data_IF_995659030768
#
_entry.id   IF_995659030768
#
_cell.length_a   1.000
_cell.length_b   1.000
_cell.length_c   1.000
_cell.angle_alpha   90.00
_cell.angle_beta   90.00
_cell.angle_gamma   90.00
#
_symmetry.space_group_name_H-M   'P 1'
#
loop_
_entity.id
_entity.type
_entity.pdbx_description
1 polymer ?
#
# COMPACT_ATOMS: atom_id res chain seq x y z
N UNK A 1 28.63 -11.55 8.74
CA UNK A 1 27.78 -11.29 9.28
C UNK A 1 28.04 -9.80 9.53
N UNK A 2 26.95 -9.15 9.09
CA UNK A 2 27.00 -7.50 8.98
C UNK A 2 26.70 -6.93 10.48
N UNK A 3 27.90 -6.16 11.32
CA UNK A 3 27.59 -6.13 12.77
C UNK A 3 26.22 -5.10 13.05
N UNK A 4 25.90 -5.00 14.09
CA UNK A 4 24.47 -4.18 14.59
C UNK A 4 25.14 -2.81 14.43
N UNK A 5 26.22 -2.31 14.32
CA UNK A 5 26.85 -0.77 14.68
C UNK A 5 26.95 -0.67 13.38
N UNK A 6 27.11 -1.00 12.23
CA UNK A 6 26.98 0.02 10.68
C UNK A 6 26.27 0.65 10.39
N UNK A 7 26.96 1.63 9.72
CA UNK A 7 25.89 2.78 9.15
C UNK A 7 24.39 2.25 8.39
N UNK A 8 23.25 2.75 8.67
CA UNK A 8 22.13 2.09 7.55
C UNK A 8 21.83 3.62 7.22
N UNK A 9 21.34 3.37 6.14
CA UNK A 9 20.97 3.70 5.38
C UNK A 9 19.63 3.83 4.58
N UNK A 10 18.08 4.22 4.99
CA UNK A 10 16.61 3.59 4.79
C UNK A 10 16.14 4.83 3.86
N UNK A 11 15.93 4.59 2.25
CA UNK A 11 15.57 5.46 1.59
C UNK A 11 13.92 5.15 1.31
N UNK A 12 13.24 6.33 1.56
CA UNK A 12 11.28 6.18 1.10
C UNK A 12 11.21 6.28 -0.03
N UNK A 13 10.38 5.46 -0.25
CA UNK A 13 9.43 5.34 -1.38
C UNK A 13 7.84 5.16 -0.99
N UNK A 14 7.18 6.36 -1.81
CA UNK A 14 5.83 6.36 -2.02
C UNK A 14 5.32 8.05 -2.21
N UNK A 15 4.24 7.83 -3.02
CA UNK A 15 3.67 8.97 -3.28
C UNK A 15 3.70 10.14 -2.62
N UNK A 16 3.37 11.85 -3.14
CA UNK A 16 3.11 12.46 -2.22
C UNK A 16 1.94 11.71 -1.10
N UNK A 17 1.89 12.87 0.36
CA UNK A 17 1.29 12.23 1.48
C UNK A 17 0.91 10.51 1.45
N UNK A 18 1.80 10.12 1.71
CA UNK A 18 1.93 8.30 1.64
C UNK A 18 1.99 8.31 3.16
N UNK A 19 2.52 9.07 3.23
CA UNK A 19 2.78 8.68 5.22
C UNK A 19 4.93 8.52 5.11
N UNK A 20 5.02 8.85 4.22
CA UNK A 20 7.14 8.63 4.45
C UNK A 20 7.36 9.60 5.68
N UNK A 21 6.78 10.67 5.75
CA UNK A 21 7.43 11.36 6.89
C UNK A 21 6.93 10.67 8.18
N UNK A 22 5.55 10.62 8.54
CA UNK A 22 5.19 9.72 9.55
C UNK A 22 6.06 8.95 9.87
N UNK A 23 6.28 7.61 9.05
CA UNK A 23 6.91 6.55 9.40
C UNK A 23 8.48 6.94 9.67
N UNK A 24 9.55 8.11 8.84
CA UNK A 24 10.51 8.58 8.93
C UNK A 24 10.45 8.93 10.39
N UNK A 25 9.55 10.01 11.37
CA UNK A 25 9.67 10.35 12.37
C UNK A 25 9.35 8.90 13.53
N UNK A 26 8.72 7.71 13.39
CA UNK A 26 8.48 6.90 13.91
C UNK A 26 10.02 5.94 14.49
N UNK A 27 10.94 6.01 13.39
CA UNK A 27 12.03 5.29 13.72
C UNK A 27 12.96 6.11 14.65
N UNK A 28 13.21 5.48 16.09
CA UNK A 28 13.80 6.16 17.18
C UNK A 28 15.74 6.54 16.84
N UNK A 29 15.99 7.09 17.03
CA UNK A 29 16.98 7.71 16.66
C UNK A 29 17.94 7.59 15.50
N UNK A 30 17.08 8.25 14.20
CA UNK A 30 17.66 7.86 13.17
C UNK A 30 17.57 9.27 12.65
N UNK A 31 18.65 9.95 11.71
CA UNK A 31 18.85 11.40 11.45
C UNK A 31 17.68 11.00 10.12
N UNK A 32 16.92 12.01 10.00
CA UNK A 32 15.63 12.53 8.58
C UNK A 32 16.52 13.35 8.21
N UNK A 33 16.80 13.14 7.05
CA UNK A 33 17.35 14.38 5.83
C UNK A 33 15.98 14.45 4.62
N UNK A 34 15.25 15.29 5.04
CA UNK A 34 13.57 15.54 4.13
C UNK A 34 14.32 16.36 3.22
N UNK A 35 13.91 16.45 1.75
CA UNK A 35 13.84 17.08 1.02
C UNK A 35 12.79 18.45 1.12
N UNK A 36 11.54 17.85 1.69
CA UNK A 36 10.83 19.46 1.86
C UNK A 36 10.98 20.27 3.65
N UNK A 37 12.10 19.76 4.06
CA UNK A 37 12.37 20.77 4.93
C UNK A 37 13.45 21.52 4.66
N UNK A 38 14.75 21.06 3.34
CA UNK A 38 15.63 21.19 2.98
C UNK A 38 15.67 22.61 2.24
N UNK A 39 13.72 22.19 1.34
CA UNK A 39 13.36 23.87 0.41
C UNK A 39 13.05 24.36 1.06
N UNK A 40 12.54 24.16 2.75
CA UNK A 40 12.13 24.91 3.54
C UNK A 40 13.48 25.60 4.19
N UNK A 41 14.48 25.62 4.45
CA UNK A 41 15.43 26.17 5.06
C UNK A 41 16.20 27.29 4.18
N UNK A 42 16.45 26.96 2.60
CA UNK A 42 16.76 27.22 1.06
C UNK A 42 15.50 28.34 1.02
N UNK A 43 14.73 28.56 0.82
CA UNK A 43 13.30 29.19 0.43
C UNK A 43 12.33 29.33 1.04
N UNK A 44 12.13 29.37 1.72
CA UNK A 44 11.21 29.63 3.41
C UNK A 44 9.71 28.81 3.17
N UNK A 45 9.66 27.82 2.32
CA UNK A 45 8.66 27.08 1.78
C UNK A 45 9.00 26.47 1.40
N UNK A 46 8.30 24.60 1.95
CA UNK A 46 8.31 23.20 1.32
C UNK A 46 8.03 23.23 -0.14
N UNK A 47 7.04 24.06 -0.70
CA UNK A 47 6.52 24.06 -1.73
C UNK A 47 7.02 24.93 -2.73
N UNK A 48 8.13 25.98 -2.47
CA UNK A 48 8.59 25.87 -3.49
C UNK A 48 10.23 25.03 -3.86
N UNK A 49 10.12 24.29 -5.46
CA UNK A 49 10.69 23.33 -5.92
C UNK A 49 11.97 24.12 -6.27
N UNK A 50 12.48 25.20 -6.07
CA UNK A 50 13.84 26.13 -6.38
C UNK A 50 14.54 25.24 -7.32
N UNK A 51 16.10 25.45 -6.80
CA UNK A 51 17.43 25.05 -7.83
C UNK A 51 17.38 22.98 -7.30
N UNK A 52 16.89 22.32 -8.13
CA UNK A 52 16.78 20.99 -7.58
C UNK A 52 18.45 20.86 -7.52
N UNK A 53 19.41 20.74 -8.26
CA UNK A 53 21.01 20.43 -8.37
C UNK A 53 21.41 21.10 -6.64
N UNK A 54 20.86 22.39 -6.62
CA UNK A 54 21.64 22.74 -5.06
C UNK A 54 20.71 22.06 -4.24
N UNK A 55 19.36 22.05 -4.02
CA UNK A 55 19.08 20.82 -3.32
C UNK A 55 19.39 19.89 -3.20
N UNK A 56 19.77 19.20 -4.21
CA UNK A 56 20.64 17.73 -4.25
C UNK A 56 21.71 17.95 -3.27
N UNK A 57 22.58 18.83 -3.40
CA UNK A 57 23.84 19.30 -3.03
C UNK A 57 23.87 19.19 -1.67
N UNK A 58 23.06 19.43 -0.47
CA UNK A 58 22.90 19.99 0.34
C UNK A 58 22.01 18.61 1.09
N UNK A 59 20.98 17.63 0.40
CA UNK A 59 20.65 16.06 0.56
C UNK A 59 21.83 15.46 0.42
N UNK A 60 22.41 15.06 -0.26
CA UNK A 60 24.00 14.36 -0.08
C UNK A 60 24.96 14.78 0.89
N UNK A 61 25.10 16.24 1.11
CA UNK A 61 25.92 16.09 1.92
C UNK A 61 25.57 15.92 3.78
N UNK A 62 24.30 15.95 3.83
CA UNK A 62 23.61 15.33 4.96
C UNK A 62 23.34 14.00 4.96
N UNK A 63 23.20 13.39 4.16
CA UNK A 63 23.28 11.70 3.84
C UNK A 63 24.94 10.99 4.71
N UNK A 64 25.90 11.48 3.46
CA UNK A 64 26.95 11.15 4.01
C UNK A 64 27.84 11.57 4.89
N UNK A 65 27.66 12.78 5.66
CA UNK A 65 28.16 13.45 7.00
C UNK A 65 27.64 12.73 7.93
N UNK A 66 26.13 11.84 7.97
CA UNK A 66 25.49 11.58 9.40
C UNK A 66 26.14 9.90 9.17
N UNK A 67 25.90 9.49 7.81
CA UNK A 67 26.64 7.73 7.83
C UNK A 67 28.47 7.65 8.22
N UNK A 68 28.74 9.12 7.75
CA UNK A 68 29.99 9.06 8.08
C UNK A 68 30.56 8.75 10.05
N UNK A 69 29.18 9.40 10.51
CA UNK A 69 29.21 9.47 11.58
C UNK A 69 28.93 8.25 13.04
N UNK A 70 28.65 7.17 11.39
CA UNK A 70 28.28 6.18 12.25
C UNK A 70 26.43 5.85 12.53
N UNK A 71 25.34 6.95 11.80
CA UNK A 71 24.16 7.12 12.22
C UNK A 71 23.73 6.06 11.39
N UNK A 72 22.12 5.86 11.50
CA UNK A 72 21.37 5.47 10.94
C UNK A 72 20.46 6.90 10.19
N UNK A 73 20.48 7.09 8.68
CA UNK A 73 20.12 8.06 8.10
C UNK A 73 18.94 7.52 7.57
N UNK A 74 17.93 8.32 7.35
CA UNK A 74 16.21 8.11 6.66
C UNK A 74 15.98 8.87 5.86
N UNK A 75 16.25 8.81 4.34
CA UNK A 75 16.30 10.20 3.00
C UNK A 75 14.72 9.92 2.66
N UNK A 76 13.85 10.89 3.65
CA UNK A 76 12.16 11.41 3.08
C UNK A 76 11.86 12.57 1.90
N UNK A 77 11.80 11.52 1.05
CA UNK A 77 11.42 12.06 -0.69
C UNK A 77 10.48 11.21 -0.96
N UNK A 78 9.91 11.14 -2.45
CA UNK A 78 9.23 10.20 -2.75
C UNK A 78 9.78 9.12 -4.11
N UNK A 79 10.85 9.41 -4.16
CA UNK A 79 11.95 8.62 -4.73
C UNK A 79 11.59 7.44 -6.04
N UNK A 80 9.74 7.82 -6.35
CA UNK A 80 9.48 7.21 -7.25
C UNK A 80 10.04 6.96 -8.63
N UNK A 81 11.18 7.20 -9.06
CA UNK A 81 11.74 7.28 -10.11
C UNK A 81 12.89 6.36 -10.40
N UNK A 82 13.31 5.43 -11.00
CA UNK A 82 14.97 4.78 -10.87
C UNK A 82 16.00 5.42 -10.66
N UNK A 83 15.89 6.19 -11.79
CA UNK A 83 16.77 7.42 -11.84
C UNK A 83 17.47 7.55 -10.69
N UNK A 84 15.99 8.74 -9.70
CA UNK A 84 16.39 9.05 -8.44
C UNK A 84 16.89 7.99 -7.06
N UNK A 85 16.82 6.57 -7.43
CA UNK A 85 16.98 6.14 -6.38
C UNK A 85 18.51 5.61 -6.87
N UNK A 86 18.80 5.48 -8.20
CA UNK A 86 20.46 5.23 -8.46
C UNK A 86 21.12 6.18 -8.19
N UNK A 87 20.71 7.79 -7.71
CA UNK A 87 21.38 8.64 -8.16
C UNK A 87 21.87 9.09 -6.37
N UNK A 88 21.11 8.26 -5.42
CA UNK A 88 20.97 7.84 -4.02
C UNK A 88 22.08 7.39 -3.43
N UNK A 89 22.12 5.78 -4.28
CA UNK A 89 22.95 4.91 -4.02
C UNK A 89 24.43 5.17 -4.83
N UNK A 90 24.81 6.14 -6.05
CA UNK A 90 25.78 6.54 -6.13
C UNK A 90 26.35 7.35 -5.35
N UNK A 91 25.45 8.40 -4.83
CA UNK A 91 26.06 9.32 -3.75
C UNK A 91 26.90 8.75 -2.56
N UNK A 92 26.61 7.58 -2.17
CA UNK A 92 26.96 6.59 -0.81
C UNK A 92 27.50 5.87 -1.42
N UNK A 93 28.16 5.09 -2.86
CA UNK A 93 28.50 3.92 -2.85
C UNK A 93 30.21 3.75 -2.23
N UNK A 94 30.52 4.69 -1.64
CA UNK A 94 32.19 4.64 -1.07
C UNK A 94 31.97 4.39 0.11
N UNK A 95 30.61 5.10 0.92
CA UNK A 95 30.57 4.70 2.42
C UNK A 95 29.99 2.64 2.60
N UNK A 96 30.75 2.31 3.38
CA UNK A 96 30.28 1.09 4.45
C UNK A 96 28.61 1.57 4.69
N UNK A 97 27.57 1.07 4.02
CA UNK A 97 26.24 1.13 4.92
C UNK A 97 25.10 -0.02 4.18
N UNK A 98 25.06 -0.39 5.45
CA UNK A 98 23.33 -1.05 4.93
C UNK A 98 22.30 -0.27 4.52
N UNK A 99 21.73 -0.57 2.77
CA UNK A 99 20.98 -0.03 2.16
C UNK A 99 19.92 -0.69 2.05
N UNK A 100 18.70 -0.11 2.75
CA UNK A 100 17.08 -0.45 2.88
C UNK A 100 16.46 0.43 2.25
N UNK A 101 15.77 0.09 1.05
CA UNK A 101 14.40 0.88 0.69
C UNK A 101 13.20 0.49 1.52
N UNK A 102 12.33 1.34 1.98
CA UNK A 102 11.19 1.18 2.12
C UNK A 102 9.69 1.40 1.76
N UNK A 103 8.93 0.83 0.83
CA UNK A 103 8.17 1.30 0.07
C UNK A 103 6.81 1.03 0.54
N UNK A 104 6.64 2.67 0.98
CA UNK A 104 5.04 2.64 1.26
C UNK A 104 3.67 3.01 0.56
N UNK A 105 3.08 1.78 0.24
CA UNK A 105 2.20 1.95 -0.96
C UNK A 105 0.94 2.20 -0.35
N UNK A 106 0.70 3.64 -0.37
CA UNK A 106 -0.25 4.16 0.38
C UNK A 106 -1.57 4.41 -0.78
N UNK A 107 -2.34 4.18 -0.99
CA UNK A 107 -3.34 4.30 -2.32
C UNK A 107 -3.52 5.57 -2.42
N UNK A 108 -4.03 6.22 -3.38
CA UNK A 108 -4.03 7.58 -4.29
C UNK A 108 -5.20 8.19 -3.64
N UNK A 109 -6.53 7.24 -3.27
CA UNK A 109 -7.35 8.12 -2.20
C UNK A 109 -7.28 8.75 -0.83
N UNK A 110 -6.08 7.95 -0.38
CA UNK A 110 -6.09 7.95 1.41
C UNK A 110 -4.90 9.25 0.77
N UNK A 111 -3.86 9.27 -0.21
CA UNK A 111 -3.18 10.63 -0.28
C UNK A 111 -3.49 11.52 -0.40
N UNK A 112 -4.88 11.24 -1.12
CA UNK A 112 -5.45 12.71 -1.80
C UNK A 112 -6.36 13.36 -0.12
N UNK A 113 -6.90 12.07 0.48
CA UNK A 113 -7.62 12.64 1.84
C UNK A 113 -6.57 13.46 2.59
N UNK A 114 -5.52 12.73 2.68
CA UNK A 114 -3.97 13.09 3.97
C UNK A 114 -3.32 14.52 3.32
N UNK A 115 -3.64 14.89 1.35
CA UNK A 115 -3.51 15.94 1.24
C UNK A 115 -4.50 17.27 1.49
N UNK A 116 -5.36 17.18 1.40
CA UNK A 116 -6.41 18.41 2.15
C UNK A 116 -6.33 18.36 3.12
N UNK A 117 -6.23 17.36 4.54
CA UNK A 117 -5.60 17.67 5.85
C UNK A 117 -4.35 18.67 6.27
N UNK A 118 -3.58 18.23 5.07
CA UNK A 118 -2.47 19.03 5.38
C UNK A 118 -2.95 20.36 4.96
N UNK A 119 -3.21 21.19 4.25
CA UNK A 119 -3.33 22.88 3.90
C UNK A 119 -2.38 23.41 3.42
N UNK A 120 -1.91 22.36 2.31
CA UNK A 120 -0.90 22.59 1.31
C UNK A 120 -1.37 23.37 -0.04
N UNK A 121 -0.68 24.30 -0.24
CA UNK A 121 -1.29 25.32 -1.32
C UNK A 121 -0.34 24.46 -2.57
N UNK A 122 -0.38 23.35 -2.94
CA UNK A 122 0.23 22.52 -4.18
C UNK A 122 -1.28 21.66 -4.53
N UNK A 123 -1.72 22.10 -5.77
CA UNK A 123 -3.03 21.30 -6.14
C UNK A 123 -2.92 20.06 -6.56
N UNK A 124 -4.06 18.93 -6.32
CA UNK A 124 -3.71 17.68 -6.06
C UNK A 124 -3.53 17.18 -7.42
N UNK A 125 -4.40 17.59 -8.68
CA UNK A 125 -3.93 17.55 -9.81
C UNK A 125 -2.44 17.47 -10.32
N UNK A 126 -1.49 18.09 -9.60
CA UNK A 126 -0.15 18.45 -10.11
C UNK A 126 0.45 17.47 -8.95
N UNK A 127 0.33 17.07 -7.59
CA UNK A 127 1.04 15.84 -6.99
C UNK A 127 0.15 14.60 -7.79
N UNK A 128 -0.76 14.39 -8.33
CA UNK A 128 -1.52 13.29 -8.60
C UNK A 128 -0.20 12.73 -9.93
N UNK A 129 -0.03 13.68 -10.66
CA UNK A 129 1.06 12.99 -11.83
C UNK A 129 2.64 12.07 -11.02
N UNK A 130 2.32 12.54 -9.62
CA UNK A 130 3.33 11.47 -9.38
C UNK A 130 3.42 10.19 -9.33
N UNK A 131 1.95 9.96 -9.10
CA UNK A 131 1.62 7.99 -9.45
C UNK A 131 1.48 7.97 -10.85
N UNK A 132 1.74 8.43 -11.48
CA UNK A 132 1.80 8.26 -13.10
C UNK A 132 3.09 7.76 -13.34
N UNK A 133 4.04 8.52 -12.46
CA UNK A 133 5.73 8.18 -13.49
C UNK A 133 6.21 7.08 -11.78
N UNK A 134 5.33 6.36 -11.35
CA UNK A 134 5.82 5.56 -10.28
C UNK A 134 6.38 4.33 -10.75
N UNK A 135 7.83 4.00 -11.06
CA UNK A 135 8.58 2.65 -11.47
C UNK A 135 8.81 1.96 -10.38
N UNK A 136 8.30 0.92 -10.11
CA UNK A 136 8.81 0.13 -9.06
C UNK A 136 10.06 -0.45 -8.64
N UNK A 137 10.94 -0.56 -7.32
CA UNK A 137 11.87 -0.86 -6.71
C UNK A 137 12.07 -2.45 -7.01
N UNK A 138 13.59 -2.93 -7.40
CA UNK A 138 13.98 -3.93 -7.12
C UNK A 138 15.29 -4.19 -6.46
N UNK A 139 15.82 -5.32 -6.38
CA UNK A 139 16.75 -6.00 -5.61
C UNK A 139 18.22 -5.56 -6.60
N UNK A 140 18.12 -5.51 -7.90
CA UNK A 140 19.38 -5.12 -8.97
C UNK A 140 18.99 -4.19 -8.71
N UNK A 141 18.54 -3.00 -8.49
CA UNK A 141 18.95 -1.73 -8.01
C UNK A 141 20.19 -1.40 -6.99
N UNK A 142 20.80 -2.76 -6.28
CA UNK A 142 21.91 -2.49 -5.37
C UNK A 142 21.71 -2.67 -3.78
N UNK A 143 20.27 -2.49 -3.62
CA UNK A 143 19.66 -2.41 -2.53
C UNK A 143 19.84 -4.13 -1.25
N UNK A 144 20.49 -3.33 -0.48
CA UNK A 144 20.76 -4.47 0.73
C UNK A 144 19.28 -5.33 0.88
N UNK A 145 18.25 -4.75 1.15
CA UNK A 145 16.91 -4.91 1.38
C UNK A 145 15.88 -4.07 1.06
N UNK A 146 14.69 -4.69 0.68
CA UNK A 146 13.40 -4.06 0.15
C UNK A 146 12.08 -4.20 1.20
N UNK A 147 11.76 -3.48 2.23
CA UNK A 147 10.47 -3.60 2.58
C UNK A 147 9.39 -2.80 2.55
N UNK A 148 8.17 -3.49 2.60
CA UNK A 148 7.20 -2.76 2.37
C UNK A 148 6.36 -2.63 3.51
N UNK A 149 6.33 -1.30 3.91
CA UNK A 149 4.87 -0.79 4.91
C UNK A 149 3.55 -0.04 4.20
N UNK A 150 2.74 -0.47 4.51
CA UNK A 150 1.76 -0.45 4.33
C UNK A 150 0.88 0.94 5.01
N UNK A 151 0.57 2.06 5.29
CA UNK A 151 0.61 2.77 6.00
C UNK A 151 -0.80 3.42 5.63
N UNK A 152 -1.81 2.59 6.40
CA UNK A 152 -2.96 3.48 5.70
C UNK A 152 -3.78 4.08 7.49
N UNK A 153 -3.17 5.50 8.00
CA UNK A 153 -3.60 5.93 9.53
C UNK A 153 -4.79 5.69 10.08
N UNK A 154 -6.15 5.67 8.85
CA UNK A 154 -7.39 6.15 9.76
C UNK A 154 -8.76 5.47 8.73
N UNK A 155 -8.42 5.73 6.73
CA UNK A 155 -9.27 5.22 6.38
C UNK A 155 -9.22 3.44 6.51
N UNK A 156 -10.38 2.86 6.45
CA UNK A 156 -10.71 1.77 6.46
C UNK A 156 -10.97 1.07 5.11
N UNK A 157 -9.31 0.35 5.02
CA UNK A 157 -9.86 -0.18 3.06
C UNK A 157 -9.93 -1.50 3.54
N UNK A 158 -10.79 -1.67 1.98
CA UNK A 158 -10.89 -3.45 2.19
C UNK A 158 -10.72 -3.49 0.51
N UNK A 159 -9.99 -4.94 0.80
CA UNK A 159 -10.15 -5.78 -0.50
C UNK A 159 -11.70 -6.35 -0.79
N UNK A 160 -11.29 -6.43 -2.08
CA UNK A 160 -13.20 -7.14 -2.31
C UNK A 160 -12.64 -8.36 -3.35
N UNK A 161 -12.85 -8.90 -2.25
CA UNK A 161 -12.72 -10.89 -3.45
C UNK A 161 -14.05 -11.45 -4.01
N UNK A 162 -14.32 -11.27 -5.16
CA UNK A 162 -15.29 -11.82 -5.75
C UNK A 162 -15.22 -12.49 -7.30
N UNK A 163 -15.75 -13.62 -7.42
CA UNK A 163 -16.07 -14.28 -8.34
C UNK A 163 -16.07 -13.43 -9.84
N UNK A 164 -15.16 -12.08 -10.77
CA UNK A 164 -15.44 -11.08 -11.67
C UNK A 164 -15.95 -11.46 -13.02
N UNK A 165 -16.27 -12.72 -13.63
CA UNK A 165 -15.84 -13.20 -14.66
C UNK A 165 -17.19 -12.92 -15.67
N UNK A 166 -18.30 -12.82 -14.90
CA UNK A 166 -19.53 -12.48 -16.25
C UNK A 166 -20.93 -11.46 -15.07
N UNK A 167 -21.65 -10.91 -15.39
CA UNK A 167 -22.98 -11.30 -15.10
C UNK A 167 -23.07 -10.32 -13.87
N UNK A 168 -24.02 -10.96 -12.82
CA UNK A 168 -24.33 -10.50 -11.74
C UNK A 168 -23.57 -10.59 -10.74
N UNK A 169 -22.33 -11.42 -10.70
CA UNK A 169 -21.41 -11.48 -9.90
C UNK A 169 -20.84 -10.34 -10.22
N UNK A 170 -20.55 -9.69 -11.26
CA UNK A 170 -19.35 -8.44 -11.48
C UNK A 170 -20.49 -7.11 -11.27
N UNK A 171 -21.95 -6.93 -11.51
CA UNK A 171 -22.54 -5.96 -10.97
C UNK A 171 -22.54 -5.81 -9.48
N UNK A 172 -23.18 -7.26 -8.71
CA UNK A 172 -23.08 -7.02 -7.65
C UNK A 172 -21.52 -6.91 -6.36
N UNK A 173 -20.41 -6.93 -7.11
CA UNK A 173 -19.41 -6.47 -7.06
C UNK A 173 -18.95 -5.03 -7.45
N UNK A 174 -19.58 -4.10 -8.43
CA UNK A 174 -19.04 -3.23 -8.61
C UNK A 174 -19.86 -2.21 -7.92
N UNK A 175 -21.22 -2.70 -7.33
CA UNK A 175 -22.82 -2.14 -6.37
C UNK A 175 -21.91 -1.81 -5.41
N UNK A 176 -21.32 -3.08 -4.48
CA UNK A 176 -21.05 -3.44 -3.36
C UNK A 176 -19.80 -2.31 -2.84
N UNK A 177 -18.62 -2.37 -4.15
CA UNK A 177 -17.82 -1.32 -3.75
C UNK A 177 -18.01 0.42 -3.81
N UNK A 178 -19.07 0.43 -4.94
CA UNK A 178 -19.25 1.98 -5.21
C UNK A 178 -20.34 2.24 -3.70
N UNK A 179 -20.96 1.71 -2.54
CA UNK A 179 -21.39 1.92 -1.98
C UNK A 179 -20.83 1.96 -1.07
N UNK A 180 -19.24 1.20 -0.81
CA UNK A 180 -18.18 1.67 0.49
C UNK A 180 -17.41 2.68 -0.18
N UNK A 181 -17.42 3.24 -1.34
CA UNK A 181 -16.24 4.42 -1.61
C UNK A 181 -17.42 5.72 -1.57
N UNK A 182 -18.35 5.47 -1.62
CA UNK A 182 -20.28 6.70 -1.01
C UNK A 182 -19.74 6.31 0.18
N UNK A 183 -19.51 5.61 0.48
CA UNK A 183 -19.40 5.79 2.89
C UNK A 183 -18.15 6.07 3.42
N UNK A 184 -17.22 6.67 2.47
CA UNK A 184 -15.99 6.88 2.53
C UNK A 184 -14.76 5.88 2.81
N UNK A 185 -14.76 4.93 2.58
CA UNK A 185 -14.04 3.42 2.54
C UNK A 185 -13.22 3.37 1.62
N UNK A 186 -12.02 3.06 1.20
CA UNK A 186 -11.17 2.73 0.25
C UNK A 186 -11.43 1.10 -0.08
N UNK A 187 -11.75 0.82 -1.28
CA UNK A 187 -11.80 -0.54 -1.43
C UNK A 187 -10.75 -0.65 -2.80
N UNK A 188 -10.06 -1.70 -2.96
CA UNK A 188 -9.89 -2.25 -3.76
C UNK A 188 -10.12 -3.20 -4.30
N UNK A 189 -10.64 -2.92 -5.97
CA UNK A 189 -11.03 -4.48 -6.58
C UNK A 189 -10.37 -4.98 -7.58
N UNK A 190 -10.06 -6.00 -7.62
CA UNK A 190 -8.74 -6.65 -8.85
C UNK A 190 -9.13 -6.40 -10.23
N UNK A 191 -10.72 -6.69 -10.42
CA UNK A 191 -11.20 -6.56 -11.76
C UNK A 191 -11.02 -4.75 -12.54
N UNK A 192 -10.69 -4.01 -12.03
CA UNK A 192 -10.82 -2.25 -11.73
C UNK A 192 -8.95 -2.01 -12.21
N UNK A 193 -8.37 -2.92 -11.83
CA UNK A 193 -6.68 -2.67 -12.20
C UNK A 193 -6.46 -3.26 -13.34
N UNK A 194 -6.02 -2.51 -13.96
CA UNK A 194 -4.99 -2.51 -15.19
C UNK A 194 -3.56 -2.80 -14.88
N UNK A 195 -3.05 -3.67 -15.67
CA UNK A 195 -1.73 -3.79 -15.77
C UNK A 195 -1.62 -3.15 -17.21
N UNK A 196 -0.48 -2.19 -16.96
CA UNK A 196 0.32 -1.70 -18.30
C UNK A 196 0.66 -2.70 -19.39
N UNK A 197 0.10 -2.16 -20.12
CA UNK A 197 0.73 -3.18 -21.66
C UNK A 197 0.71 -5.01 -21.19
N UNK A 198 -0.84 -5.12 -20.60
CA UNK A 198 -1.13 -6.08 -20.53
C UNK A 198 -0.92 -7.39 -21.66
N UNK A 199 -1.50 -6.70 -23.20
CA UNK A 199 -1.10 -7.75 -23.83
C UNK A 199 0.24 -7.72 -24.68
N UNK A 200 1.43 -7.40 -24.13
CA UNK A 200 2.34 -7.33 -24.74
C UNK A 200 3.29 -8.13 -23.67
N UNK A 201 3.15 -8.91 -22.66
CA UNK A 201 3.38 -9.28 -21.71
C UNK A 201 3.31 -10.93 -21.95
N UNK A 202 4.18 -11.76 -22.07
CA UNK A 202 3.94 -13.40 -22.03
C UNK A 202 2.86 -13.22 -20.71
N UNK A 203 1.96 -14.96 -20.82
CA UNK A 203 1.20 -15.11 -19.95
C UNK A 203 1.26 -15.31 -18.25
N UNK A 204 2.71 -15.86 -18.19
CA UNK A 204 2.87 -16.08 -16.84
C UNK A 204 3.73 -14.63 -16.21
N UNK A 205 4.36 -13.88 -16.95
CA UNK A 205 4.74 -12.11 -16.34
C UNK A 205 3.42 -11.44 -16.19
N UNK A 206 2.51 -11.46 -16.74
CA UNK A 206 1.20 -10.99 -16.85
C UNK A 206 0.62 -11.36 -15.80
N UNK A 207 0.20 -13.07 -15.61
CA UNK A 207 -0.10 -13.73 -14.28
C UNK A 207 0.49 -13.20 -13.03
N UNK A 208 2.32 -13.39 -13.03
CA UNK A 208 2.83 -12.72 -11.63
C UNK A 208 2.26 -11.36 -11.66
N UNK A 209 2.46 -10.30 -12.72
CA UNK A 209 2.06 -8.56 -11.91
C UNK A 209 0.56 -8.88 -11.53
N UNK A 210 -0.59 -9.35 -11.79
CA UNK A 210 -1.33 -9.56 -10.88
C UNK A 210 -1.93 -10.11 -10.04
N UNK A 211 -0.81 -11.40 -9.60
CA UNK A 211 -0.90 -12.06 -8.36
C UNK A 211 0.32 -10.94 -7.59
N UNK A 212 1.19 -9.96 -7.69
CA UNK A 212 2.19 -9.39 -7.05
C UNK A 212 1.25 -8.01 -6.81
N UNK A 213 0.14 -7.53 -7.17
CA UNK A 213 -0.51 -6.63 -7.40
C UNK A 213 -1.59 -7.11 -6.29
N UNK A 214 -2.00 -8.07 -6.24
CA UNK A 214 -3.28 -8.73 -5.28
C UNK A 214 -2.87 -9.03 -4.04
N UNK A 215 -1.83 -9.79 -3.83
CA UNK A 215 -1.08 -10.09 -2.42
C UNK A 215 -0.39 -8.80 -2.17
N UNK A 216 -0.24 -7.75 -2.36
CA UNK A 216 0.46 -6.11 -2.16
C UNK A 216 -0.77 -5.54 -1.29
N UNK A 217 -2.22 -5.86 -2.37
CA UNK A 217 -3.16 -5.12 -1.56
C UNK A 217 -3.75 -5.95 -0.90
N UNK A 218 -4.08 -7.19 -0.67
CA UNK A 218 -4.28 -8.17 1.01
C UNK A 218 -3.61 -7.78 1.78
N UNK A 219 -2.50 -8.03 1.50
CA UNK A 219 -1.07 -6.52 2.64
C UNK A 219 -1.81 -5.73 3.01
N UNK A 220 -2.49 -4.80 2.21
CA UNK A 220 -2.35 -3.61 2.64
C UNK A 220 -4.06 -3.03 3.52
N UNK A 221 -5.08 -4.16 3.24
CA UNK A 221 -6.05 -3.84 3.46
C UNK A 221 -6.57 -3.86 4.80
N UNK A 222 -7.58 -3.30 5.30
CA UNK A 222 -7.91 -3.85 7.11
C UNK A 222 -8.90 -4.81 7.22
N UNK A 223 -9.85 -5.19 5.81
CA UNK A 223 -10.05 -6.52 5.92
C UNK A 223 -10.54 -6.92 4.81
N UNK A 224 -10.98 -8.38 4.07
CA UNK A 224 -11.30 -8.89 2.91
C UNK A 224 -12.61 -8.77 3.06
N UNK A 225 -13.81 -8.63 1.81
CA UNK A 225 -14.69 -8.82 2.10
C UNK A 225 -14.96 -9.90 0.69
N UNK A 226 -15.61 -10.98 1.02
CA UNK A 226 -15.53 -11.88 0.11
C UNK A 226 -16.90 -11.98 0.09
N UNK A 227 -17.34 -12.01 -1.39
CA UNK A 227 -18.86 -12.37 -1.83
C UNK A 227 -18.88 -13.73 -2.26
N UNK A 228 -19.90 -14.29 -1.18
CA UNK A 228 -19.99 -15.93 -1.80
C UNK A 228 -21.67 -15.88 -2.28
N UNK A 229 -21.14 -16.68 -3.69
CA UNK A 229 -22.08 -17.26 -4.40
C UNK A 229 -22.33 -19.14 -3.73
N UNK A 230 -22.37 -19.28 -2.59
CA UNK A 230 -22.26 -20.70 -2.45
C UNK A 230 -21.37 -21.68 -3.15
N UNK A 231 -21.84 -23.08 -3.33
CA UNK A 231 -20.93 -23.91 -4.10
C UNK A 231 -19.82 -23.39 -5.11
N UNK A 232 -20.64 -22.27 -6.05
CA UNK A 232 -19.88 -22.04 -6.91
C UNK A 232 -18.79 -20.81 -6.63
N UNK A 233 -17.77 -20.95 -6.06
CA UNK A 233 -16.75 -19.93 -5.77
C UNK A 233 -15.68 -20.39 -6.44
N UNK A 234 -14.67 -18.75 -7.00
CA UNK A 234 -13.37 -19.11 -7.69
C UNK A 234 -12.49 -19.44 -6.88
N UNK A 235 -11.34 -20.58 -7.84
CA UNK A 235 -10.32 -20.40 -6.75
C UNK A 235 -9.52 -19.53 -6.43
N UNK A 236 -9.60 -18.00 -6.94
CA UNK A 236 -9.33 -16.81 -6.76
C UNK A 236 -9.57 -16.48 -5.53
N UNK A 237 -11.09 -16.20 -5.31
CA UNK A 237 -11.87 -15.85 -4.18
C UNK A 237 -11.45 -16.53 -3.20
N UNK A 238 -11.61 -17.75 -3.21
CA UNK A 238 -10.72 -18.87 -2.18
C UNK A 238 -9.89 -18.38 -1.26
N UNK A 239 -8.26 -18.73 -2.64
CA UNK A 239 -7.34 -18.25 -2.13
C UNK A 239 -6.77 -16.79 -1.48
N UNK A 240 -7.79 -15.81 -2.05
CA UNK A 240 -7.62 -13.89 -1.31
C UNK A 240 -8.19 -14.43 0.54
N UNK A 241 -9.39 -15.13 0.47
CA UNK A 241 -9.88 -14.68 1.90
C UNK A 241 -9.01 -15.98 2.53
N UNK A 242 -8.39 -17.01 2.15
CA UNK A 242 -7.45 -17.97 2.84
C UNK A 242 -5.97 -17.31 2.99
N UNK A 243 -5.57 -16.64 2.32
CA UNK A 243 -4.52 -15.74 2.49
C UNK A 243 -4.54 -14.67 3.53
N UNK A 244 -5.70 -14.18 3.37
CA UNK A 244 -6.26 -13.17 3.88
C UNK A 244 -6.12 -13.58 5.73
N UNK A 245 -6.95 -14.40 6.28
CA UNK A 245 -7.13 -15.54 7.17
C UNK A 245 -5.27 -15.53 7.64
N UNK A 246 -4.47 -16.47 7.13
CA UNK A 246 -3.21 -16.99 7.05
C UNK A 246 -2.32 -15.70 7.59
N UNK A 247 -2.45 -14.35 6.77
CA UNK A 247 -2.12 -13.13 7.72
C UNK A 247 -2.72 -12.46 8.70
N UNK A 248 -3.59 -12.90 9.34
CA UNK A 248 -4.12 -12.43 10.59
C UNK A 248 -5.17 -11.16 10.14
N UNK A 249 -5.77 -10.90 8.94
CA UNK A 249 -6.61 -10.14 8.34
C UNK A 249 -8.06 -10.40 8.40
N UNK A 250 -8.68 -9.69 9.53
CA UNK A 250 -10.37 -9.78 9.20
C UNK A 250 -10.86 -10.51 7.62
N UNK A 251 -11.73 -11.54 7.88
CA UNK A 251 -12.59 -11.60 6.64
C UNK A 251 -13.80 -11.70 7.27
N UNK A 252 -14.22 -11.32 6.20
CA UNK A 252 -15.80 -10.92 6.27
C UNK A 252 -16.59 -11.34 5.22
N UNK A 253 -17.42 -12.78 5.05
CA UNK A 253 -18.38 -12.83 4.06
C UNK A 253 -19.39 -12.34 3.73
N UNK A 254 -20.21 -11.59 2.56
CA UNK A 254 -21.60 -11.15 2.35
C UNK A 254 -22.01 -12.54 1.31
N UNK A 255 -23.14 -12.94 2.01
CA UNK A 255 -23.61 -14.38 1.49
C UNK A 255 -24.87 -13.62 0.49
N UNK A 256 -24.45 -14.05 -0.62
CA UNK A 256 -25.50 -13.21 -1.58
C UNK A 256 -26.31 -13.96 -2.02
N UNK A 257 -27.58 -13.54 -2.63
CA UNK A 257 -28.91 -13.84 -3.04
C UNK A 257 -28.92 -15.26 -3.39
N UNK A 258 -29.65 -15.56 -3.14
CA UNK A 258 -30.30 -17.50 -3.67
C UNK A 258 -28.96 -18.96 -3.74
N UNK A 259 -28.10 -17.98 -2.35
CA UNK A 259 -27.48 -18.99 -1.38
C UNK A 259 -27.86 -19.83 -0.90
N UNK A 260 -27.20 -21.30 -1.12
CA UNK A 260 -28.80 -22.24 -0.08
C UNK A 260 -27.46 -22.85 0.64
N UNK A 261 -26.19 -23.08 0.11
CA UNK A 261 -24.98 -23.84 1.11
C UNK A 261 -23.59 -22.85 0.35
N UNK A 262 -22.69 -22.59 1.86
CA UNK A 262 -21.56 -22.05 1.81
C UNK A 262 -20.53 -23.11 1.88
N UNK A 263 -19.55 -23.28 1.82
CA UNK A 263 -17.95 -23.51 1.45
C UNK A 263 -17.81 -23.66 3.23
N UNK A 264 -17.73 -24.87 3.47
CA UNK A 264 -17.37 -24.80 5.30
C UNK A 264 -16.07 -23.97 5.42
N UNK A 265 -15.38 -24.13 4.63
CA UNK A 265 -13.64 -23.94 5.08
C UNK A 265 -14.02 -21.98 5.11
N UNK A 266 -14.86 -21.74 3.87
CA UNK A 266 -14.61 -20.28 3.93
C UNK A 266 -15.94 -19.36 5.37
N UNK A 267 -17.15 -20.38 5.67
CA UNK A 267 -17.97 -19.97 6.72
C UNK A 267 -16.70 -20.46 8.15
N UNK A 268 -15.96 -21.43 8.24
CA UNK A 268 -15.53 -21.53 9.12
C UNK A 268 -13.90 -20.54 9.45
N UNK A 269 -13.75 -20.80 8.34
CA UNK A 269 -12.30 -19.35 8.60
C UNK A 269 -12.70 -17.81 8.10
N UNK A 270 -13.94 -17.58 8.51
CA UNK A 270 -14.49 -16.05 8.31
C UNK A 270 -14.51 -15.70 9.97
N UNK A 271 -14.18 -14.39 9.84
CA UNK A 271 -14.56 -13.13 10.98
C UNK A 271 -16.05 -12.67 11.06
N UNK A 272 -16.49 -12.54 10.28
CA UNK A 272 -18.11 -12.06 10.19
C UNK A 272 -18.93 -13.09 8.90
N UNK A 273 -20.15 -13.85 9.02
CA UNK A 273 -20.72 -14.01 7.93
C UNK A 273 -21.78 -13.18 8.11
N UNK A 274 -22.23 -12.24 6.83
CA UNK A 274 -23.27 -11.34 6.78
C UNK A 274 -24.54 -11.98 5.39
N UNK A 275 -25.43 -11.49 5.29
CA UNK A 275 -26.19 -11.21 3.98
C UNK A 275 -26.46 -10.29 3.35
N UNK A 276 -27.04 -10.73 2.06
CA UNK A 276 -26.17 -9.14 1.18
C UNK A 276 -27.40 -7.94 1.47
N UNK A 277 -28.57 -8.38 2.07
CA UNK A 277 -29.24 -7.18 2.92
C UNK A 277 -29.08 -6.43 4.09
N UNK A 278 -28.09 -7.18 4.93
CA UNK A 278 -27.78 -6.66 5.77
C UNK A 278 -26.31 -5.69 5.92
N UNK A 279 -25.72 -6.15 4.41
CA UNK A 279 -24.25 -5.38 4.42
C UNK A 279 -23.77 -3.44 4.99
N UNK A 280 -25.40 -2.81 4.44
CA UNK A 280 -25.48 -1.43 4.46
C UNK A 280 -25.58 -0.98 6.03
N UNK A 281 -26.07 -2.30 6.57
CA UNK A 281 -26.51 -1.60 8.12
C UNK A 281 -24.84 -2.10 8.81
N UNK A 282 -24.38 -3.01 8.10
CA UNK A 282 -23.04 -3.64 9.20
C UNK A 282 -22.28 -2.79 10.14
N UNK A 283 -21.80 -2.98 10.77
CA UNK A 283 -20.40 -2.39 11.24
C UNK A 283 -19.52 -2.17 11.12
N UNK A 284 -18.76 -1.80 10.03
CA UNK A 284 -17.73 -1.54 9.21
C UNK A 284 -16.71 -1.05 9.68
N UNK A 285 -16.94 -0.36 10.92
CA UNK A 285 -15.77 1.01 11.76
C UNK A 285 -15.43 -0.02 13.09
N UNK A 286 -16.12 -1.03 13.49
CA UNK A 286 -15.67 -1.99 14.11
C UNK A 286 -15.40 -3.57 13.84
N UNK A 287 -14.51 -4.03 12.75
CA UNK A 287 -13.96 -5.16 12.37
C UNK A 287 -13.92 -6.22 13.97
N UNK A 288 -14.41 -7.41 13.40
CA UNK A 288 -14.41 -8.54 14.32
C UNK A 288 -12.67 -8.68 14.68
N UNK A 289 -11.86 -9.25 15.54
CA UNK A 289 -10.72 -9.81 15.87
C UNK A 289 -10.70 -10.69 15.86
N UNK A 290 -11.58 -11.77 16.42
CA UNK A 290 -11.50 -12.86 16.85
C UNK A 290 -12.90 -13.82 15.46
N UNK A 291 -12.73 -14.97 15.41
CA UNK A 291 -13.86 -15.50 14.59
C UNK A 291 -14.69 -15.76 15.55
N UNK A 292 -16.11 -15.56 15.19
CA UNK A 292 -17.30 -15.98 15.91
C UNK A 292 -17.91 -17.18 15.57
N UNK A 293 -17.44 -17.97 16.76
CA UNK A 293 -17.13 -19.60 16.83
C UNK A 293 -18.90 -19.67 16.78
N UNK A 294 -19.87 -18.97 17.29
CA UNK A 294 -21.11 -19.03 17.36
C UNK A 294 -22.05 -18.93 16.38
N UNK A 295 -21.39 -18.65 15.09
CA UNK A 295 -22.05 -18.92 14.09
C UNK A 295 -22.72 -20.29 13.52
N UNK A 296 -23.75 -20.42 14.39
CA UNK A 296 -24.96 -21.69 13.87
C UNK A 296 -25.14 -21.71 12.18
N UNK A 297 -24.44 -22.56 12.38
CA UNK A 297 -24.74 -23.02 10.06
C UNK A 297 -26.30 -22.86 10.72
N UNK A 298 -27.62 -22.34 10.05
CA UNK A 298 -28.75 -22.41 9.81
C UNK A 298 -28.60 -23.62 8.31
#
# INVERSE_FOLDING_TARGET
MIDNKSPKLIVLYGGPAAGKSTYAKSVAGAYVVSADEIRYRLYGSQDKFGNGEEIWSYIVNEIRSNLARGKTVIYDACNLKKSYRMDVLDAVKDIECWKTLIRINTPISVCQHQHKQRGRNIPWETLKKYFDIKEYPDMSEGWDEIKDKSFVPWAKRFYLASPFFEGEARENAMRISEWFRENGYEVFVPMEHKIPNAWDLPNYAWGESVFNVDINNLNACSAVICLSYGRISSAGTNFEAGYAYGIGKPVIVIEMPGVELMSLMLSNGSHAVIRFEEFQSYDWENLPKEIDKNMEQK
#
